data_IF_473475495843
#
_entry.id   IF_473475495843
#
_cell.length_a   1.000
_cell.length_b   1.000
_cell.length_c   1.000
_cell.angle_alpha   90.00
_cell.angle_beta   90.00
_cell.angle_gamma   90.00
#
_symmetry.space_group_name_H-M   'P 1'
#
loop_
_entity.id
_entity.type
_entity.pdbx_description
1 polymer ?
#
# COMPACT_ATOMS: atom_id res chain seq x y z
N UNK A 1 -16.28 -12.91 4.73
CA UNK A 1 -17.54 -12.44 4.27
C UNK A 1 -18.10 -12.00 5.16
N UNK A 2 -18.50 -10.41 5.82
CA UNK A 2 -18.85 -9.88 6.22
C UNK A 2 -20.53 -10.06 6.04
N UNK A 3 -21.06 -10.53 7.31
CA UNK A 3 -22.62 -11.11 7.10
C UNK A 3 -23.59 -9.30 7.33
N UNK A 4 -23.93 -8.54 6.48
CA UNK A 4 -24.74 -7.52 7.14
C UNK A 4 -26.04 -8.09 7.82
N UNK A 5 -26.13 -7.58 8.69
CA UNK A 5 -27.87 -7.84 9.62
C UNK A 5 -28.35 -7.04 9.85
N UNK A 6 -29.75 -7.13 9.17
CA UNK A 6 -30.44 -6.65 9.53
C UNK A 6 -31.20 -5.96 10.93
N UNK A 7 -30.51 -6.71 11.61
CA UNK A 7 -30.43 -6.20 12.99
C UNK A 7 -29.99 -5.20 13.55
N UNK A 8 -28.96 -4.88 13.17
CA UNK A 8 -27.83 -3.58 13.64
C UNK A 8 -28.35 -2.51 12.25
N UNK A 9 -28.48 -1.52 13.72
CA UNK A 9 -28.90 0.16 12.31
C UNK A 9 -27.85 0.33 11.70
N UNK A 10 -26.94 0.53 11.93
CA UNK A 10 -25.86 0.95 11.36
C UNK A 10 -26.05 0.14 9.39
N UNK A 11 -26.24 -1.54 9.87
CA UNK A 11 -26.11 -2.62 8.59
C UNK A 11 -26.92 -2.25 8.05
N UNK A 12 -27.85 -1.95 8.71
CA UNK A 12 -29.88 -2.13 7.78
C UNK A 12 -29.41 -1.24 7.22
N UNK A 13 -28.95 0.34 7.68
CA UNK A 13 -28.98 1.43 6.81
C UNK A 13 -27.87 1.35 5.52
N UNK A 14 -26.81 0.94 5.76
CA UNK A 14 -26.44 -0.08 4.34
C UNK A 14 -27.01 -0.71 3.44
N UNK A 15 -27.93 -1.77 4.12
CA UNK A 15 -28.80 -2.19 3.00
C UNK A 15 -29.85 -1.58 2.44
N UNK A 16 -30.35 -0.55 3.38
CA UNK A 16 -31.26 0.42 2.80
C UNK A 16 -30.66 1.28 1.78
N UNK A 17 -29.21 2.10 1.63
CA UNK A 17 -28.35 2.38 0.21
C UNK A 17 -28.21 1.67 -0.68
N UNK A 18 -28.04 0.49 -0.32
CA UNK A 18 -28.09 -0.29 -1.50
C UNK A 18 -28.53 -0.79 -2.29
N UNK A 19 -30.06 -1.07 -1.66
CA UNK A 19 -31.03 -0.69 -2.19
C UNK A 19 -31.16 0.09 -2.96
N UNK A 20 -31.00 1.29 -2.53
CA UNK A 20 -31.07 2.46 -2.81
C UNK A 20 -30.69 2.83 -4.27
N UNK A 21 -29.08 2.22 -4.71
CA UNK A 21 -28.09 2.42 -5.47
C UNK A 21 -28.61 1.64 -6.49
N UNK A 22 -29.53 0.22 -6.25
CA UNK A 22 -29.98 -0.31 -7.40
C UNK A 22 -31.51 0.61 -8.10
N UNK A 23 -32.01 0.86 -7.29
CA UNK A 23 -33.30 1.87 -7.50
C UNK A 23 -32.37 2.46 -8.82
N UNK A 24 -31.67 3.08 -8.34
CA UNK A 24 -31.24 4.87 -8.96
C UNK A 24 -30.74 4.40 -9.99
N UNK A 25 -29.58 3.07 -10.29
CA UNK A 25 -29.37 2.34 -11.69
C UNK A 25 -30.46 1.66 -12.53
N UNK A 26 -31.62 1.52 -12.20
CA UNK A 26 -32.50 0.58 -13.27
C UNK A 26 -33.36 2.19 -13.52
N UNK A 27 -33.23 3.00 -12.82
CA UNK A 27 -34.82 4.23 -13.30
C UNK A 27 -33.40 5.16 -14.19
N UNK A 28 -32.73 5.29 -13.95
CA UNK A 28 -31.67 6.02 -14.50
C UNK A 28 -32.12 7.89 -14.64
N UNK A 29 -32.75 7.96 -14.40
CA UNK A 29 -32.86 9.85 -14.30
C UNK A 29 -31.80 10.44 -14.09
N UNK A 30 -32.11 11.70 -14.63
CA UNK A 30 -30.87 12.99 -15.00
C UNK A 30 -30.28 12.81 -13.41
N UNK A 31 -29.11 12.88 -13.97
CA UNK A 31 -27.58 12.73 -12.95
C UNK A 31 -27.83 11.80 -12.29
N UNK A 32 -28.11 10.48 -12.31
CA UNK A 32 -28.57 8.90 -11.44
C UNK A 32 -26.59 9.25 -11.09
N UNK A 33 -25.98 8.75 -12.08
CA UNK A 33 -24.52 8.45 -11.73
C UNK A 33 -23.66 9.18 -10.44
N UNK A 34 -24.15 10.69 -10.50
CA UNK A 34 -23.96 11.47 -9.33
C UNK A 34 -24.71 10.86 -8.01
N UNK A 35 -25.59 10.85 -7.66
CA UNK A 35 -26.79 10.18 -6.82
C UNK A 35 -26.21 8.47 -6.46
N UNK A 36 -25.78 7.73 -7.21
CA UNK A 36 -24.95 6.61 -6.87
C UNK A 36 -23.86 6.66 -6.69
N UNK A 37 -22.98 7.94 -6.57
CA UNK A 37 -21.95 8.35 -6.15
C UNK A 37 -22.14 8.64 -4.89
N UNK A 38 -22.97 9.62 -4.24
CA UNK A 38 -23.57 9.71 -2.93
C UNK A 38 -24.15 8.99 -2.41
N UNK A 39 -24.81 7.85 -2.84
CA UNK A 39 -25.24 6.79 -1.38
C UNK A 39 -23.80 5.75 -1.42
N UNK A 40 -23.31 5.80 -2.44
CA UNK A 40 -22.17 4.63 -2.28
C UNK A 40 -21.05 5.64 -0.99
N UNK A 41 -20.71 6.87 -1.45
CA UNK A 41 -20.09 7.45 -0.43
C UNK A 41 -20.35 7.14 1.20
N UNK A 42 -22.04 7.61 1.09
CA UNK A 42 -22.62 7.54 2.45
C UNK A 42 -22.67 5.89 3.14
N UNK A 43 -22.28 4.85 2.34
CA UNK A 43 -21.77 3.60 2.64
C UNK A 43 -20.95 3.22 3.19
N UNK A 44 -19.46 4.09 2.12
CA UNK A 44 -18.33 3.93 3.05
C UNK A 44 -18.14 4.91 4.68
N UNK A 45 -19.01 5.73 4.63
CA UNK A 45 -18.93 6.72 5.60
C UNK A 45 -19.08 5.98 6.89
N UNK A 46 -20.78 5.33 6.47
CA UNK A 46 -21.09 4.54 7.79
C UNK A 46 -20.10 3.18 7.88
N UNK A 47 -19.54 2.75 7.10
CA UNK A 47 -18.44 1.31 7.42
C UNK A 47 -17.52 1.90 8.16
N UNK A 48 -16.85 3.21 7.79
CA UNK A 48 -15.53 3.74 8.35
C UNK A 48 -16.10 4.21 9.71
N UNK A 49 -16.98 4.76 10.10
CA UNK A 49 -17.22 5.56 11.48
C UNK A 49 -17.70 4.35 12.50
N UNK A 50 -18.43 3.21 12.15
CA UNK A 50 -19.04 2.13 12.75
C UNK A 50 -17.64 1.03 12.95
N UNK A 51 -16.65 1.09 11.75
CA UNK A 51 -15.72 0.04 12.08
C UNK A 51 -14.49 0.92 12.52
N UNK A 52 -14.19 2.09 13.18
CA UNK A 52 -13.35 2.77 13.37
C UNK A 52 -12.17 1.96 14.41
N UNK A 53 -12.75 1.10 15.44
CA UNK A 53 -11.96 0.46 16.15
C UNK A 53 -11.30 -0.73 15.57
N UNK A 54 -11.68 -1.47 14.72
CA UNK A 54 -11.75 -2.76 13.77
C UNK A 54 -10.56 -1.88 12.84
N UNK A 55 -10.53 -0.54 11.80
CA UNK A 55 -9.44 -0.40 11.32
C UNK A 55 -8.61 0.05 11.69
N UNK A 56 -8.64 0.74 13.00
CA UNK A 56 -7.38 1.39 13.95
C UNK A 56 -6.41 0.05 14.18
N UNK A 57 -7.03 -0.59 14.66
CA UNK A 57 -6.17 -1.85 14.97
C UNK A 57 -5.55 -2.68 13.96
N UNK A 58 -6.17 -2.74 12.75
CA UNK A 58 -5.51 -2.89 11.09
C UNK A 58 -4.05 -2.29 10.81
N UNK A 59 -4.74 -0.63 11.12
CA UNK A 59 -3.91 0.25 10.56
C UNK A 59 -2.78 0.86 11.22
N UNK A 60 -2.61 -0.39 12.63
CA UNK A 60 -1.74 0.07 13.72
C UNK A 60 -0.61 -1.30 13.01
N UNK A 61 0.94 -1.04 12.34
CA UNK A 61 1.63 -1.61 12.48
C UNK A 61 2.35 -1.70 13.75
N UNK A 62 2.42 -2.35 14.40
CA UNK A 62 2.97 -1.70 16.05
C UNK A 62 4.33 -0.93 16.02
N UNK A 63 4.28 0.08 16.81
CA UNK A 63 5.82 1.40 16.41
C UNK A 63 6.93 0.35 16.53
N UNK A 64 6.89 -0.88 17.09
CA UNK A 64 8.17 -1.86 16.46
C UNK A 64 8.25 -2.15 14.86
N UNK A 65 7.21 -2.19 14.41
CA UNK A 65 7.42 -2.63 12.97
C UNK A 65 7.77 -1.92 12.01
N UNK A 66 7.44 -0.29 12.57
CA UNK A 66 7.30 0.64 11.88
C UNK A 66 9.18 0.88 12.05
N UNK A 67 9.60 0.97 13.41
CA UNK A 67 11.01 1.28 13.64
C UNK A 67 11.49 0.38 12.82
N UNK A 68 11.12 -0.94 13.13
CA UNK A 68 12.21 -2.12 12.16
C UNK A 68 12.44 -1.89 10.72
N UNK A 69 11.12 -1.72 9.89
CA UNK A 69 11.40 -0.85 8.93
C UNK A 69 12.38 -0.24 8.34
N UNK A 70 12.03 1.00 8.86
CA UNK A 70 13.12 2.45 8.90
C UNK A 70 14.09 1.81 9.40
N UNK A 71 14.79 0.82 10.58
CA UNK A 71 16.08 0.47 10.79
C UNK A 71 16.72 -0.29 9.53
N UNK A 72 16.02 -1.38 8.70
CA UNK A 72 16.12 -2.10 7.71
C UNK A 72 16.47 -1.01 6.53
N UNK A 73 15.98 -0.41 5.58
CA UNK A 73 15.82 0.95 5.12
C UNK A 73 16.91 1.89 5.09
N UNK A 74 16.99 2.13 6.29
CA UNK A 74 18.23 2.92 6.49
C UNK A 74 19.89 2.84 6.56
N UNK A 75 19.92 1.27 6.58
CA UNK A 75 21.13 0.15 6.56
C UNK A 75 21.34 0.23 5.16
N UNK A 76 20.12 -0.27 4.23
CA UNK A 76 20.52 -0.44 2.64
C UNK A 76 20.68 1.10 2.17
N UNK A 77 19.93 1.90 2.72
CA UNK A 77 20.51 2.93 2.02
C UNK A 77 21.73 3.56 2.48
N UNK A 78 22.59 3.45 3.09
CA UNK A 78 23.64 3.87 4.11
C UNK A 78 24.66 2.82 3.27
N UNK A 79 24.36 1.82 3.07
CA UNK A 79 24.94 0.59 2.95
C UNK A 79 24.99 0.01 1.30
N UNK A 80 24.03 0.78 0.31
CA UNK A 80 23.81 -0.07 -0.35
C UNK A 80 25.11 -0.30 -1.60
N UNK A 81 25.91 0.67 -1.72
CA UNK A 81 27.24 0.87 -2.64
C UNK A 81 28.29 -0.47 -2.26
N UNK A 82 28.09 -0.88 -0.99
CA UNK A 82 28.98 -2.19 -0.65
C UNK A 82 28.40 -3.22 -0.57
N UNK A 83 29.20 -4.07 -0.82
CA UNK A 83 28.60 -5.68 -1.00
C UNK A 83 27.75 -6.29 0.55
N UNK A 84 26.67 -6.23 0.26
CA UNK A 84 25.55 -6.26 1.94
C UNK A 84 25.05 -7.40 1.30
N UNK A 85 25.15 -8.75 2.04
CA UNK A 85 24.42 -9.75 2.71
C UNK A 85 22.69 -9.47 3.10
N UNK A 86 21.97 -10.37 2.63
CA UNK A 86 20.91 -10.76 3.66
C UNK A 86 20.81 -10.75 5.17
N UNK A 87 22.12 -11.48 5.38
CA UNK A 87 22.15 -11.35 6.83
C UNK A 87 22.80 -10.01 7.71
N UNK A 88 23.44 -9.49 6.55
CA UNK A 88 23.90 -8.37 6.99
C UNK A 88 22.44 -6.64 7.19
N UNK A 89 21.84 -7.66 6.55
CA UNK A 89 20.32 -6.58 6.00
C UNK A 89 19.31 -6.85 7.88
N UNK A 90 19.39 -8.57 7.56
CA UNK A 90 18.78 -8.73 9.03
C UNK A 90 19.40 -8.66 10.60
N UNK A 91 20.53 -8.30 10.32
CA UNK A 91 21.46 -7.97 11.65
C UNK A 91 21.16 -6.86 11.88
N UNK A 92 20.97 -5.68 10.96
CA UNK A 92 20.49 -4.63 11.43
C UNK A 92 19.64 -3.88 12.07
N UNK A 93 18.84 -4.95 12.27
CA UNK A 93 17.53 -4.72 12.92
C UNK A 93 17.33 -5.81 14.01
N UNK A 94 18.82 -7.13 14.44
CA UNK A 94 18.78 -7.60 15.20
C UNK A 94 17.30 -9.06 15.13
N UNK A 95 17.45 -9.37 14.28
CA UNK A 95 16.30 -10.33 13.30
C UNK A 95 16.94 -11.52 12.50
N UNK A 96 16.43 -12.80 12.75
CA UNK A 96 16.90 -13.89 11.57
C UNK A 96 16.59 -13.35 9.88
N UNK A 97 17.27 -14.00 9.24
CA UNK A 97 17.17 -13.82 7.98
C UNK A 97 15.85 -14.37 7.42
N UNK A 98 14.95 -15.44 7.96
CA UNK A 98 13.94 -16.03 8.11
C UNK A 98 12.47 -14.68 8.50
N UNK A 99 13.02 -14.38 9.25
CA UNK A 99 12.36 -13.25 10.27
C UNK A 99 12.47 -11.87 9.14
N UNK A 100 13.35 -11.59 8.66
CA UNK A 100 13.65 -10.41 7.13
C UNK A 100 13.12 -10.88 6.47
N UNK A 101 13.15 -11.79 6.06
CA UNK A 101 12.04 -12.36 4.16
C UNK A 101 11.05 -12.07 4.57
N UNK A 102 10.40 -12.69 5.83
CA UNK A 102 9.01 -12.82 6.25
C UNK A 102 8.79 -11.24 6.35
N UNK A 103 9.59 -10.35 7.25
CA UNK A 103 8.51 -9.16 7.56
C UNK A 103 8.58 -7.90 6.14
N UNK A 104 9.86 -8.16 5.14
CA UNK A 104 9.25 -7.71 4.05
C UNK A 104 8.34 -8.16 3.00
N UNK A 105 8.05 -9.52 3.08
CA UNK A 105 7.15 -9.60 2.12
C UNK A 105 5.86 -9.39 2.94
N UNK A 106 5.64 -9.63 3.77
CA UNK A 106 4.15 -8.65 4.75
C UNK A 106 4.39 -7.55 4.34
N UNK A 107 5.30 -6.60 4.62
CA UNK A 107 5.48 -5.08 4.37
C UNK A 107 5.68 -4.13 3.54
N UNK A 108 6.43 -5.19 2.63
CA UNK A 108 6.63 -4.12 0.89
C UNK A 108 6.61 -5.20 -0.22
N UNK A 109 6.15 -6.39 0.22
CA UNK A 109 5.77 -7.99 -0.76
C UNK A 109 7.28 -8.02 -1.51
N UNK A 110 8.31 -7.53 -1.32
CA UNK A 110 9.34 -7.69 -2.35
C UNK A 110 10.40 -8.23 -1.24
N UNK A 111 11.15 -9.10 -1.56
CA UNK A 111 11.79 -9.61 -0.51
C UNK A 111 13.43 -8.47 -0.29
N UNK A 112 14.21 -8.54 0.58
CA UNK A 112 15.60 -7.76 1.14
C UNK A 112 16.41 -7.75 0.09
N UNK A 113 16.62 -8.57 -0.48
CA UNK A 113 17.84 -8.36 -1.61
C UNK A 113 17.46 -7.69 -2.76
N UNK A 114 15.93 -8.05 -3.60
CA UNK A 114 15.09 -7.33 -4.53
C UNK A 114 14.79 -6.07 -4.57
N UNK A 115 14.47 -5.67 -3.18
CA UNK A 115 14.77 -4.18 -2.67
C UNK A 115 15.71 -3.19 -2.71
N UNK A 116 17.23 -4.23 -2.40
CA UNK A 116 18.42 -3.56 -2.46
C UNK A 116 18.75 -3.44 -3.87
N UNK A 117 18.42 -4.15 -4.58
CA UNK A 117 18.55 -4.26 -5.97
C UNK A 117 17.98 -2.99 -6.77
N UNK A 118 16.66 -3.09 -6.85
CA UNK A 118 15.60 -1.92 -6.97
C UNK A 118 16.00 -0.64 -6.69
N UNK A 119 16.50 -0.76 -5.72
CA UNK A 119 17.24 0.98 -4.49
C UNK A 119 18.18 1.31 -5.65
N UNK A 120 19.21 0.06 -5.67
CA UNK A 120 20.77 0.80 -6.71
C UNK A 120 20.51 1.13 -7.99
N UNK A 121 19.39 0.25 -8.77
CA UNK A 121 18.86 0.32 -10.21
C UNK A 121 18.18 2.14 -10.05
N UNK A 122 17.13 2.23 -9.29
CA UNK A 122 16.87 3.63 -8.94
C UNK A 122 17.90 4.92 -8.77
N UNK A 123 19.09 4.15 -7.81
CA UNK A 123 20.10 5.47 -7.27
C UNK A 123 20.84 5.67 -8.92
N UNK A 124 21.45 4.59 -9.59
CA UNK A 124 22.26 4.55 -10.67
C UNK A 124 21.47 5.54 -11.58
N UNK A 125 20.25 5.41 -12.11
CA UNK A 125 19.24 5.76 -13.21
C UNK A 125 19.47 7.57 -12.67
N UNK A 126 19.10 7.92 -11.02
CA UNK A 126 19.11 8.93 -10.66
C UNK A 126 20.77 9.82 -10.56
N UNK A 127 21.60 9.33 -10.60
CA UNK A 127 22.84 9.78 -10.56
C UNK A 127 23.28 10.15 -12.70
N UNK A 128 22.95 8.90 -13.13
CA UNK A 128 23.17 8.96 -14.57
C UNK A 128 22.20 10.41 -15.08
N UNK A 129 20.84 10.55 -14.44
CA UNK A 129 20.31 11.93 -15.01
C UNK A 129 20.38 13.21 -14.23
N UNK A 130 21.58 13.11 -13.41
CA UNK A 130 21.76 14.29 -12.93
C UNK A 130 23.26 14.31 -12.31
N UNK A 131 23.82 13.64 -13.22
CA UNK A 131 25.80 13.95 -13.50
C UNK A 131 25.31 14.44 -15.33
N UNK A 132 26.19 15.30 -15.11
CA UNK A 132 26.11 15.81 -16.74
C UNK A 132 26.77 15.01 -17.67
N UNK A 133 27.03 13.79 -17.91
CA UNK A 133 28.25 12.77 -18.96
C UNK A 133 27.65 12.61 -19.78
N UNK A 134 27.30 13.26 -21.03
CA UNK A 134 27.32 12.70 -22.35
C UNK A 134 27.39 11.01 -22.89
N UNK A 135 25.92 10.56 -22.71
CA UNK A 135 25.92 10.08 -24.43
C UNK A 135 24.69 9.43 -24.68
N UNK A 136 23.94 10.42 -25.47
CA UNK A 136 22.89 10.10 -26.64
C UNK A 136 21.94 9.27 -26.22
N UNK A 137 20.52 9.74 -25.99
CA UNK A 137 19.44 9.38 -27.01
C UNK A 137 19.00 8.17 -26.79
N UNK A 138 17.86 7.30 -25.51
CA UNK A 138 17.15 6.75 -25.80
C UNK A 138 16.36 6.75 -24.78
N UNK A 139 15.31 8.11 -24.94
CA UNK A 139 13.98 7.99 -24.62
C UNK A 139 12.82 7.45 -25.17
N UNK A 140 12.90 6.13 -25.20
CA UNK A 140 12.11 5.56 -25.90
C UNK A 140 11.82 4.15 -25.70
N UNK A 141 11.00 4.05 -24.43
CA UNK A 141 10.36 2.90 -23.46
C UNK A 141 9.27 3.92 -22.61
N UNK A 142 8.29 4.04 -22.91
CA UNK A 142 7.33 3.65 -22.47
C UNK A 142 6.61 2.14 -22.90
N UNK A 143 6.34 1.71 -21.49
CA UNK A 143 5.61 0.74 -21.07
C UNK A 143 5.02 0.87 -20.15
N UNK A 144 4.36 1.84 -19.37
CA UNK A 144 3.07 1.46 -18.50
C UNK A 144 1.67 1.17 -19.32
N UNK A 145 1.77 -0.38 -19.60
CA UNK A 145 0.19 -1.01 -19.35
C UNK A 145 0.08 -2.33 -19.03
#
# INVERSE_FOLDING_TARGET
MILLENTVPWQKDILDRLHRINFLYENREFAYELNILIEFTQVWLNIVTNMKDILQRTYKPSETNQNRLKTFLSFIQQNYMNKISLEDIASSANVSRGECCRFFRNTIQVSPIEYLISYRINKSLYLLENSDMTVSQISDYGIWR
#
